data_IF_846908763731
#
_entry.id   IF_846908763731
#
_cell.length_a   1.000
_cell.length_b   1.000
_cell.length_c   1.000
_cell.angle_alpha   90.00
_cell.angle_beta   90.00
_cell.angle_gamma   90.00
#
_symmetry.space_group_name_H-M   'P 1'
#
loop_
_entity.id
_entity.type
_entity.pdbx_description
1 polymer ?
#
# COMPACT_ATOMS: atom_id res chain seq x y z
N UNK A 1 8.53 0.88 -5.98
CA UNK A 1 8.86 1.91 -4.71
C UNK A 1 7.89 1.03 -3.90
N UNK A 2 7.69 0.84 -2.26
CA UNK A 2 7.04 0.54 -1.29
C UNK A 2 5.76 1.65 -1.47
N UNK A 3 4.20 1.23 -2.11
CA UNK A 3 3.75 2.10 -2.43
C UNK A 3 3.25 3.31 -1.79
N UNK A 4 3.32 4.34 -1.64
CA UNK A 4 3.27 5.59 -1.21
C UNK A 4 1.57 5.77 -1.17
N UNK A 5 0.94 5.42 0.43
CA UNK A 5 -0.40 5.58 0.77
C UNK A 5 -0.62 6.32 0.09
N UNK A 6 -2.44 6.83 -0.34
CA UNK A 6 -3.21 7.87 -0.71
C UNK A 6 -3.06 9.02 0.10
N UNK A 7 -3.25 10.28 -0.14
CA UNK A 7 -3.30 11.39 0.68
C UNK A 7 -4.68 11.43 2.05
N UNK A 8 -4.21 11.37 2.90
CA UNK A 8 -5.32 11.30 3.69
C UNK A 8 -5.34 10.29 4.49
N UNK A 9 -4.29 9.16 4.25
CA UNK A 9 -3.94 7.65 4.72
C UNK A 9 -3.08 7.41 5.71
N UNK A 10 -1.91 8.71 5.91
CA UNK A 10 -0.58 8.65 6.34
C UNK A 10 -1.08 7.85 7.50
N UNK A 11 -0.25 7.70 7.99
CA UNK A 11 0.07 7.01 9.52
C UNK A 11 0.19 7.93 10.49
N UNK A 12 0.15 8.41 11.44
CA UNK A 12 0.29 9.25 12.35
C UNK A 12 0.89 9.40 13.88
N UNK A 13 1.90 8.85 14.00
CA UNK A 13 2.55 8.39 15.50
C UNK A 13 2.91 9.89 15.78
N UNK A 14 1.92 10.07 17.41
CA UNK A 14 1.58 11.50 18.10
C UNK A 14 1.69 12.63 17.62
N UNK A 15 1.98 13.90 17.52
CA UNK A 15 1.21 15.06 16.85
C UNK A 15 2.20 15.77 15.37
N UNK A 16 3.39 14.58 15.64
CA UNK A 16 4.32 15.59 14.50
C UNK A 16 4.99 14.37 13.65
N UNK A 17 4.81 13.06 14.10
CA UNK A 17 5.38 11.96 12.67
C UNK A 17 3.88 11.77 11.46
N UNK A 18 4.41 11.90 10.79
CA UNK A 18 3.50 10.97 9.26
C UNK A 18 4.29 10.05 8.65
N UNK A 19 3.43 9.01 8.11
CA UNK A 19 4.14 7.94 8.12
C UNK A 19 3.97 7.51 6.74
N UNK A 20 3.95 7.66 5.37
CA UNK A 20 3.59 7.64 4.27
C UNK A 20 3.93 6.12 3.76
N UNK A 21 4.53 5.09 4.27
CA UNK A 21 4.76 4.29 3.68
C UNK A 21 5.45 2.89 4.34
N UNK A 22 5.95 1.97 3.98
CA UNK A 22 6.42 0.63 5.13
C UNK A 22 7.98 1.39 5.16
N UNK A 23 8.66 1.90 4.49
CA UNK A 23 9.78 2.10 4.20
C UNK A 23 9.92 2.92 5.31
N UNK A 24 9.14 4.27 5.65
CA UNK A 24 9.17 5.11 6.50
C UNK A 24 8.84 4.58 7.64
N UNK A 25 7.92 3.47 8.11
CA UNK A 25 7.33 2.85 8.92
C UNK A 25 8.49 1.98 9.66
N UNK A 26 9.36 1.25 9.39
CA UNK A 26 10.98 1.28 9.53
C UNK A 26 11.83 2.09 10.20
N UNK A 27 11.83 2.83 9.19
CA UNK A 27 12.91 4.40 9.88
C UNK A 27 12.31 4.67 11.28
N UNK A 28 10.84 5.07 11.39
CA UNK A 28 10.44 5.53 12.45
C UNK A 28 10.65 4.14 13.23
N UNK A 29 10.28 3.38 13.22
CA UNK A 29 10.37 2.44 14.47
C UNK A 29 11.73 2.21 14.65
N UNK A 30 12.77 2.44 13.46
CA UNK A 30 14.71 2.33 14.04
C UNK A 30 15.19 3.84 14.94
N UNK A 31 14.28 4.30 15.28
CA UNK A 31 14.75 5.85 15.85
C UNK A 31 13.61 5.65 17.32
N UNK A 32 12.15 5.67 17.15
CA UNK A 32 11.42 5.68 18.49
C UNK A 32 11.51 4.62 19.75
N UNK A 33 11.48 5.33 20.91
CA UNK A 33 11.45 4.26 21.93
C UNK A 33 10.22 3.19 21.94
N UNK A 34 10.18 1.99 22.35
CA UNK A 34 9.36 1.43 23.05
C UNK A 34 8.49 1.67 23.92
N UNK A 35 8.53 2.87 24.26
CA UNK A 35 7.14 2.92 25.24
C UNK A 35 6.19 3.56 24.68
N UNK A 36 6.44 4.13 23.13
CA UNK A 36 6.19 5.06 21.92
C UNK A 36 5.40 3.94 21.19
N UNK A 37 5.86 2.66 21.20
CA UNK A 37 5.29 2.05 20.08
C UNK A 37 4.10 0.89 20.68
N UNK A 38 4.77 1.27 22.46
CA UNK A 38 3.14 0.61 23.45
C UNK A 38 1.50 1.27 23.84
N UNK A 39 2.37 1.95 22.77
CA UNK A 39 1.06 3.06 22.95
C UNK A 39 -0.16 3.08 22.11
N UNK A 40 0.44 2.42 21.00
CA UNK A 40 0.10 1.88 19.46
C UNK A 40 -0.02 0.28 19.29
N UNK A 41 0.48 -0.18 20.08
CA UNK A 41 0.15 -1.65 20.19
C UNK A 41 0.10 -2.37 21.58
N UNK A 42 -0.83 -2.82 21.89
CA UNK A 42 -1.66 -3.78 23.52
C UNK A 42 -2.19 -4.84 22.33
N UNK A 43 -2.30 -5.73 24.11
CA UNK A 43 -2.97 -7.04 23.77
C UNK A 43 -4.32 -6.93 22.74
N UNK A 44 -4.51 -6.06 22.97
CA UNK A 44 -6.24 -5.90 22.20
C UNK A 44 -6.05 -5.52 20.92
N UNK A 45 -4.90 -4.63 20.46
CA UNK A 45 -5.42 -3.59 19.23
C UNK A 45 -3.71 -3.54 18.96
N UNK A 46 -3.29 -3.61 17.32
CA UNK A 46 -2.58 -3.27 17.06
C UNK A 46 -2.35 -1.94 15.87
N UNK A 47 -2.46 -0.62 16.39
CA UNK A 47 -2.58 0.35 15.28
C UNK A 47 -1.95 0.13 14.03
N UNK A 48 -0.75 -0.26 13.74
CA UNK A 48 0.05 -0.54 12.78
C UNK A 48 -0.64 -1.81 12.00
N UNK A 49 -0.91 -2.43 12.35
CA UNK A 49 -1.41 -3.63 11.62
C UNK A 49 -3.10 -3.27 10.80
N UNK A 50 -3.47 -2.43 12.01
CA UNK A 50 -5.00 -1.54 11.21
C UNK A 50 -4.53 -0.96 10.03
N UNK A 51 -3.46 0.07 9.89
CA UNK A 51 -3.05 0.57 8.92
C UNK A 51 -2.28 0.51 7.99
N UNK A 52 -1.87 -0.87 7.79
CA UNK A 52 -1.33 -1.48 6.95
C UNK A 52 -2.22 -2.34 6.28
N UNK A 53 -3.42 -3.04 7.01
CA UNK A 53 -4.48 -3.57 6.29
C UNK A 53 -5.34 -2.54 5.65
N UNK A 54 -5.75 -1.12 5.59
CA UNK A 54 -6.67 -0.35 4.96
C UNK A 54 -6.03 0.52 4.54
N UNK A 55 -4.53 1.01 5.04
CA UNK A 55 -3.92 1.87 4.07
C UNK A 55 -3.12 1.56 2.98
N UNK A 56 -2.04 0.41 3.54
CA UNK A 56 -1.22 -0.38 2.29
C UNK A 56 -2.13 -1.03 1.14
N UNK A 57 -2.90 -1.90 2.44
CA UNK A 57 -3.55 -3.45 1.47
C UNK A 57 -2.54 -4.03 1.71
N UNK A 58 -1.08 -4.57 2.08
CA UNK A 58 -1.02 -5.89 2.56
C UNK A 58 -1.35 -6.43 3.71
N UNK A 59 -2.70 -7.31 3.09
CA UNK A 59 -2.83 -8.21 4.21
C UNK A 59 -2.30 -9.30 5.13
N UNK A 60 -1.33 -9.67 4.46
CA UNK A 60 -0.48 -11.09 4.95
C UNK A 60 0.24 -10.08 5.80
N UNK A 61 0.98 -8.99 5.68
CA UNK A 61 1.77 -8.22 6.73
C UNK A 61 0.93 -8.32 7.57
N UNK A 62 -0.38 -7.33 7.52
CA UNK A 62 -1.14 -7.02 8.58
C UNK A 62 -1.69 -8.20 9.57
N UNK A 63 -1.50 -9.23 9.02
CA UNK A 63 -2.00 -10.76 9.69
C UNK A 63 -0.80 -11.05 10.38
N UNK A 64 0.30 -10.92 10.21
CA UNK A 64 1.63 -10.94 10.89
C UNK A 64 1.60 -10.24 12.31
N UNK A 65 1.22 -8.81 11.79
CA UNK A 65 1.56 -7.64 12.51
C UNK A 65 0.45 -7.84 13.72
N UNK A 66 -0.59 -7.93 13.58
CA UNK A 66 -1.90 -8.17 14.55
C UNK A 66 -1.53 -9.16 15.64
N UNK A 67 -0.53 -9.95 15.04
CA UNK A 67 -0.23 -11.29 16.63
C UNK A 67 1.19 -11.05 16.92
N UNK A 68 1.76 -9.79 16.50
CA UNK A 68 2.90 -9.61 17.44
C UNK A 68 3.24 -8.10 17.99
N UNK A 69 3.14 -8.49 19.47
CA UNK A 69 3.09 -7.95 20.27
C UNK A 69 4.89 -7.09 20.32
N UNK A 70 5.31 -7.71 20.63
CA UNK A 70 7.69 -7.58 20.47
C UNK A 70 7.51 -6.45 19.72
N UNK A 71 8.12 -4.96 19.88
CA UNK A 71 8.76 -4.26 19.31
C UNK A 71 9.87 -4.83 18.58
N UNK A 72 10.52 -5.24 18.90
CA UNK A 72 11.89 -6.12 18.01
C UNK A 72 11.50 -6.84 16.58
N UNK A 73 10.60 -7.74 16.81
CA UNK A 73 9.81 -8.96 16.23
C UNK A 73 9.35 -7.97 15.28
N UNK A 74 8.49 -7.00 15.58
CA UNK A 74 7.27 -6.03 14.25
C UNK A 74 8.24 -5.74 13.53
N UNK A 75 9.37 -5.21 14.67
CA UNK A 75 10.83 -3.99 13.16
C UNK A 75 11.39 -5.15 12.19
N UNK A 76 11.65 -6.19 13.08
CA UNK A 76 12.21 -7.45 11.90
C UNK A 76 10.92 -8.20 10.73
N UNK A 77 9.19 -7.92 10.97
CA UNK A 77 8.93 -8.24 10.10
C UNK A 77 8.70 -7.33 9.27
N UNK A 78 8.45 -5.76 9.48
CA UNK A 78 8.65 -4.88 8.85
C UNK A 78 9.67 -4.82 7.66
N UNK A 79 10.88 -4.43 8.33
CA UNK A 79 12.47 -4.61 7.61
C UNK A 79 12.00 -6.18 6.47
N UNK A 80 12.04 -6.88 6.72
CA UNK A 80 11.56 -8.21 6.00
C UNK A 80 10.93 -7.70 4.48
N UNK A 81 9.63 -7.43 4.97
CA UNK A 81 8.88 -7.13 3.93
C UNK A 81 9.12 -5.85 3.00
N UNK A 82 10.02 -5.04 3.32
CA UNK A 82 10.33 -3.85 2.74
C UNK A 82 11.33 -4.49 2.11
N UNK A 83 12.00 -5.29 2.32
CA UNK A 83 13.50 -6.02 1.43
C UNK A 83 13.00 -7.17 0.38
N UNK A 84 11.85 -7.14 0.75
CA UNK A 84 10.75 -8.32 -0.64
C UNK A 84 10.56 -7.44 -1.49
N UNK A 85 9.85 -6.49 -1.42
CA UNK A 85 9.25 -5.67 -1.98
C UNK A 85 10.08 -4.60 -3.17
N UNK A 86 11.20 -4.22 -2.02
CA UNK A 86 12.50 -3.67 -3.02
C UNK A 86 13.12 -4.39 -3.98
N UNK A 87 13.22 -5.64 -3.42
CA UNK A 87 13.76 -6.97 -4.44
C UNK A 87 12.72 -7.64 -5.87
N UNK A 88 11.59 -7.46 -5.59
CA UNK A 88 10.27 -7.41 -6.92
C UNK A 88 10.74 -6.51 -7.46
N UNK A 89 10.75 -4.61 -7.12
CA UNK A 89 10.64 -4.06 -7.92
C UNK A 89 12.19 -4.04 -8.90
N UNK A 90 13.22 -3.83 -8.00
CA UNK A 90 14.41 -4.20 -9.21
C UNK A 90 14.37 -5.53 -10.37
N UNK A 91 13.84 -6.65 -10.14
CA UNK A 91 13.67 -7.61 -11.05
C UNK A 91 12.80 -6.95 -12.30
N UNK A 92 11.25 -6.56 -11.69
CA UNK A 92 10.20 -5.93 -12.73
C UNK A 92 11.31 -4.86 -13.52
N UNK A 93 11.68 -3.77 -12.71
CA UNK A 93 12.29 -2.69 -13.74
C UNK A 93 13.98 -3.91 -14.98
N UNK A 94 14.27 -4.65 -14.25
CA UNK A 94 15.46 -5.41 -15.00
C UNK A 94 14.62 -5.98 -15.95
N UNK A 95 13.39 -6.54 -15.91
CA UNK A 95 12.40 -7.14 -17.45
C UNK A 95 12.40 -6.04 -18.07
N UNK A 96 11.93 -4.96 -17.66
CA UNK A 96 11.22 -3.81 -18.72
C UNK A 96 12.56 -3.11 -19.53
N UNK A 97 13.87 -2.66 -18.38
CA UNK A 97 15.12 -2.87 -19.64
C UNK A 97 15.17 -3.79 -20.57
N UNK A 98 15.55 -5.12 -20.29
CA UNK A 98 15.79 -6.11 -21.37
C UNK A 98 14.34 -6.11 -22.32
N UNK A 99 13.12 -5.95 -22.21
CA UNK A 99 12.09 -5.75 -23.13
C UNK A 99 12.89 -4.56 -23.73
N UNK A 100 12.68 -3.31 -23.54
CA UNK A 100 13.47 -2.29 -24.51
C UNK A 100 14.74 -2.38 -25.19
N UNK A 101 15.31 -3.11 -24.65
CA UNK A 101 16.94 -3.70 -24.91
C UNK A 101 16.67 -4.39 -26.06
N UNK A 102 15.29 -5.37 -26.08
CA UNK A 102 14.71 -5.86 -27.59
C UNK A 102 14.36 -5.46 -28.71
N UNK A 103 13.31 -4.72 -28.52
CA UNK A 103 12.61 -3.76 -29.19
C UNK A 103 13.36 -2.67 -30.21
N UNK A 104 14.38 -2.11 -29.41
CA UNK A 104 15.29 -1.57 -29.67
C UNK A 104 16.62 -2.20 -31.27
N UNK A 105 16.86 -3.21 -30.58
CA UNK A 105 17.36 -4.43 -31.47
C UNK A 105 16.73 -4.55 -32.73
N UNK A 106 15.25 -4.72 -32.31
CA UNK A 106 14.14 -4.86 -33.44
C UNK A 106 14.23 -4.07 -34.24
N UNK A 107 13.90 -2.62 -33.99
CA UNK A 107 14.24 -1.90 -34.45
C UNK A 107 15.53 -1.32 -35.58
N UNK A 108 16.73 -1.36 -35.17
CA UNK A 108 17.58 -1.30 -35.68
C UNK A 108 17.89 -2.44 -37.10
N UNK A 109 17.47 -3.31 -37.31
CA UNK A 109 17.24 -4.36 -37.71
C UNK A 109 16.67 -4.11 -39.16
N UNK A 110 15.28 -2.86 -38.91
CA UNK A 110 14.21 -2.69 -40.10
C UNK A 110 15.50 -1.98 -41.12
N UNK A 111 15.65 -2.27 -42.05
CA UNK A 111 16.18 -1.37 -43.39
C UNK A 111 15.90 0.18 -43.55
N UNK A 112 16.55 0.74 -43.27
CA UNK A 112 15.82 2.28 -43.66
C UNK A 112 15.53 2.87 -44.95
N UNK A 113 16.05 1.80 -46.21
CA UNK A 113 16.30 2.42 -47.85
C UNK A 113 14.72 1.33 -48.29
N UNK A 114 14.00 0.76 -48.11
CA UNK A 114 12.95 -0.29 -48.54
C UNK A 114 11.68 -0.20 -48.26
N UNK A 115 11.23 0.36 -46.66
CA UNK A 115 9.85 0.76 -46.22
C UNK A 115 9.18 -0.14 -46.51
N UNK A 116 9.74 -1.70 -47.59
CA UNK A 116 9.44 -2.92 -47.24
C UNK A 116 9.59 -3.95 -46.11
N UNK A 117 8.99 -4.51 -44.83
CA UNK A 117 8.91 -5.24 -43.78
C UNK A 117 9.70 -6.23 -44.56
N UNK A 118 10.35 -6.77 -43.49
CA UNK A 118 11.63 -7.87 -44.32
C UNK A 118 10.24 -9.07 -44.99
N UNK A 119 9.38 -9.42 -44.29
CA UNK A 119 8.13 -10.44 -45.13
C UNK A 119 7.60 -9.96 -46.25
N UNK A 120 8.22 -9.02 -47.26
CA UNK A 120 7.90 -8.11 -48.58
C UNK A 120 6.30 -8.13 -48.74
N UNK A 121 5.89 -7.80 -47.42
CA UNK A 121 3.66 -7.77 -47.50
C UNK A 121 3.62 -6.21 -47.80
N UNK A 122 3.11 -5.95 -48.91
CA UNK A 122 2.79 -4.82 -49.11
C UNK A 122 1.80 -4.32 -48.56
N UNK A 123 1.79 -3.14 -46.85
CA UNK A 123 0.61 -3.11 -46.33
C UNK A 123 -0.12 -2.26 -46.98
N UNK A 124 0.09 -1.30 -47.92
CA UNK A 124 -0.58 -0.57 -48.59
C UNK A 124 -1.63 -1.32 -49.32
N UNK A 125 -1.48 -2.65 -49.60
CA UNK A 125 -2.41 -3.46 -50.54
C UNK A 125 -3.63 -4.59 -49.74
N UNK A 126 -3.76 -4.22 -48.30
CA UNK A 126 -4.49 -4.74 -47.22
C UNK A 126 -5.68 -4.19 -47.56
N UNK A 127 -6.35 -4.70 -48.52
CA UNK A 127 -8.28 -4.11 -48.54
C UNK A 127 -8.97 -4.52 -46.91
N UNK A 128 -8.28 -2.92 -46.15
CA UNK A 128 -8.69 -3.12 -45.46
C UNK A 128 -10.41 -2.37 -45.22
N UNK A 129 -11.53 -3.44 -45.16
CA UNK A 129 -12.79 -3.50 -46.12
C UNK A 129 -12.60 -1.77 -45.14
N UNK A 130 -13.39 -0.36 -46.00
CA UNK A 130 -13.96 0.80 -45.10
C UNK A 130 -14.41 0.54 -43.82
N UNK A 131 -14.09 1.12 -42.91
CA UNK A 131 -14.84 1.04 -41.82
C UNK A 131 -16.06 1.66 -41.93
N UNK A 132 -16.79 0.56 -40.88
CA UNK A 132 -18.27 0.70 -41.45
C UNK A 132 -18.76 2.10 -40.80
N UNK A 133 -19.56 3.19 -41.22
CA UNK A 133 -19.79 4.40 -40.92
C UNK A 133 -20.04 4.54 -39.63
N UNK A 134 -19.41 4.95 -38.82
CA UNK A 134 -19.46 5.02 -37.34
C UNK A 134 -21.39 5.78 -37.11
N UNK A 135 -22.22 4.86 -36.93
CA UNK A 135 -23.24 5.62 -36.05
C UNK A 135 -23.22 5.62 -35.10
N UNK A 136 -23.64 6.90 -35.00
CA UNK A 136 -23.49 7.70 -33.48
C UNK A 136 -24.31 6.52 -32.33
N UNK A 137 -24.17 5.95 -31.38
CA UNK A 137 -25.09 5.02 -30.86
C UNK A 137 -25.77 5.96 -29.51
N UNK A 138 -25.53 6.77 -29.51
CA UNK A 138 -26.20 7.59 -28.37
C UNK A 138 -27.43 8.82 -29.23
N UNK A 139 -28.07 8.63 -30.02
CA UNK A 139 -28.76 9.66 -30.94
C UNK A 139 -30.68 8.75 -29.61
N UNK A 140 -30.47 7.79 -29.80
CA UNK A 140 -31.99 7.44 -28.96
C UNK A 140 -31.95 6.72 -27.45
N UNK A 141 -31.54 7.36 -26.54
CA UNK A 141 -31.79 6.77 -24.97
C UNK A 141 -32.82 8.16 -24.17
N UNK A 142 -33.65 7.66 -23.94
CA UNK A 142 -34.76 8.08 -23.08
C UNK A 142 -34.15 8.68 -21.95
N UNK A 143 -34.81 10.05 -21.61
CA UNK A 143 -34.40 10.38 -19.98
C UNK A 143 -35.50 9.76 -19.33
N UNK A 144 -35.27 8.44 -18.70
CA UNK A 144 -36.03 8.22 -17.53
C UNK A 144 -35.10 8.82 -15.95
N UNK A 145 -35.94 9.03 -15.19
CA UNK A 145 -36.12 9.82 -14.00
C UNK A 145 -36.81 9.22 -13.16
N UNK A 146 -35.37 8.41 -12.22
CA UNK A 146 -35.59 6.83 -11.49
C UNK A 146 -35.23 7.74 -10.08
N UNK A 147 -36.24 7.55 -9.27
CA UNK A 147 -36.94 7.85 -7.88
C UNK A 147 -35.72 7.07 -6.46
N UNK A 148 -35.37 8.43 -6.07
CA UNK A 148 -34.76 7.99 -4.20
C UNK A 148 -36.36 6.86 -3.66
N UNK A 149 -35.79 6.20 -3.11
CA UNK A 149 -36.24 5.39 -1.53
C UNK A 149 -35.86 4.17 -1.42
N UNK A 150 -34.89 3.74 -0.34
CA UNK A 150 -35.25 2.92 0.83
C UNK A 150 -34.14 2.99 1.94
N UNK A 151 -34.45 3.61 3.02
CA UNK A 151 -34.02 3.96 4.32
C UNK A 151 -34.55 1.99 4.61
N UNK A 152 -33.56 1.05 5.04
CA UNK A 152 -34.01 0.49 6.23
C UNK A 152 -33.26 0.29 7.81
N UNK A 153 -33.35 0.03 8.99
CA UNK A 153 -32.26 0.16 9.98
C UNK A 153 -32.30 -1.32 10.54
N UNK A 154 -30.89 -1.41 10.67
CA UNK A 154 -30.92 -2.75 11.14
C UNK A 154 -30.96 -2.82 12.84
N UNK A 155 -31.69 -4.14 13.33
CA UNK A 155 -31.94 -4.25 14.74
C UNK A 155 -30.80 -5.00 15.03
N UNK A 156 -30.56 -4.24 16.69
CA UNK A 156 -29.34 -4.69 17.74
C UNK A 156 -29.94 -6.07 18.03
N UNK A 157 -29.16 -6.85 18.29
CA UNK A 157 -29.64 -8.77 19.22
C UNK A 157 -28.32 -8.43 19.84
N UNK A 158 -28.85 -7.80 21.28
CA UNK A 158 -28.49 -8.55 22.67
C UNK A 158 -28.18 -9.77 22.49
N UNK A 159 -27.51 -10.56 23.56
CA UNK A 159 -27.44 -12.16 23.83
C UNK A 159 -26.33 -11.86 25.11
N UNK A 160 -26.86 -12.04 25.87
CA UNK A 160 -26.92 -12.42 27.35
C UNK A 160 -26.32 -13.79 27.60
N UNK A 161 -25.73 -14.31 27.95
CA UNK A 161 -25.84 -15.37 28.90
C UNK A 161 -24.62 -16.16 29.61
N UNK A 162 -24.39 -15.92 30.88
CA UNK A 162 -23.93 -16.03 32.34
C UNK A 162 -23.57 -17.75 31.69
N UNK A 163 -22.56 -18.07 32.51
CA UNK A 163 -21.97 -19.54 33.41
C UNK A 163 -20.52 -19.18 34.04
N UNK A 164 -20.87 -18.90 35.18
CA UNK A 164 -19.46 -19.65 36.46
C UNK A 164 -19.08 -20.93 36.03
N UNK A 165 -17.67 -21.42 36.06
CA UNK A 165 -17.40 -22.46 37.61
C UNK A 165 -15.96 -22.33 36.93
N UNK A 166 -15.25 -21.85 38.23
CA UNK A 166 -14.98 -22.49 39.39
C UNK A 166 -13.90 -23.54 39.36
N UNK A 167 -12.61 -23.66 39.25
CA UNK A 167 -11.51 -24.74 39.56
C UNK A 167 -10.42 -24.74 40.16
N UNK A 168 -10.47 -24.16 41.39
CA UNK A 168 -8.78 -24.28 41.90
C UNK A 168 -8.01 -25.35 41.49
N UNK A 169 -6.78 -25.35 41.48
CA UNK A 169 -5.70 -26.00 41.55
C UNK A 169 -4.25 -24.98 42.15
N UNK A 170 -4.02 -25.60 43.11
CA UNK A 170 -2.64 -24.79 44.07
C UNK A 170 -1.68 -25.97 44.22
N UNK A 171 -0.42 -26.00 43.05
CA UNK A 171 0.66 -26.82 42.69
C UNK A 171 1.81 -25.68 43.62
N UNK A 172 2.18 -25.72 44.88
CA UNK A 172 3.53 -25.69 45.76
C UNK A 172 4.17 -26.42 44.58
N UNK A 173 5.52 -25.78 44.26
CA UNK A 173 6.97 -26.57 44.16
C UNK A 173 7.57 -26.07 44.13
N UNK A 174 8.45 -24.67 45.33
CA UNK A 174 9.85 -25.55 45.68
C UNK A 174 10.79 -25.41 44.36
N UNK A 175 11.12 -23.86 43.92
CA UNK A 175 12.61 -23.50 43.73
C UNK A 175 13.62 -22.87 45.08
N UNK A 176 14.40 -23.33 45.30
CA UNK A 176 14.79 -22.70 46.29
C UNK A 176 15.60 -21.32 46.35
N UNK A 177 15.64 -20.57 46.94
CA UNK A 177 16.82 -19.46 47.70
C UNK A 177 18.27 -20.21 47.60
N UNK A 178 18.62 -19.02 46.52
CA UNK A 178 20.52 -18.48 46.25
C UNK A 178 20.93 -17.81 45.04
N UNK A 179 20.81 -16.16 45.34
CA UNK A 179 21.87 -16.12 46.09
C UNK A 179 21.75 -14.32 46.72
N UNK A 180 21.99 -13.76 48.28
CA UNK A 180 21.86 -12.61 48.29
C UNK A 180 23.56 -12.02 48.03
N UNK A 181 23.23 -11.05 47.18
CA UNK A 181 24.52 -10.55 46.86
C UNK A 181 24.13 -8.57 47.59
N UNK A 182 25.02 -8.90 48.45
CA UNK A 182 25.09 -7.37 49.11
C UNK A 182 25.87 -6.02 48.27
N UNK A 183 24.81 -5.29 47.44
CA UNK A 183 25.03 -4.11 46.95
C UNK A 183 25.29 -3.04 48.45
N UNK A 184 26.41 -2.60 48.61
CA UNK A 184 26.74 -1.80 49.83
C UNK A 184 26.04 -0.36 48.84
N UNK A 185 25.44 0.44 49.30
CA UNK A 185 25.39 1.73 49.29
C UNK A 185 26.25 2.47 48.72
N UNK A 186 26.18 2.79 47.45
CA UNK A 186 26.80 4.33 46.79
C UNK A 186 26.15 5.23 46.87
N UNK A 187 26.64 6.31 47.47
CA UNK A 187 26.47 7.73 47.54
C UNK A 187 25.82 8.29 46.48
N UNK A 188 24.59 8.93 46.31
CA UNK A 188 23.98 9.91 45.70
C UNK A 188 25.48 10.91 45.05
N UNK A 189 25.18 10.59 43.94
CA UNK A 189 26.14 11.34 42.44
C UNK A 189 24.60 12.27 42.15
N UNK A 190 24.63 13.77 42.46
CA UNK A 190 23.29 14.48 41.43
C UNK A 190 24.14 14.60 40.69
N UNK A 191 24.64 14.11 39.48
CA UNK A 191 24.49 14.37 38.40
C UNK A 191 22.87 15.01 37.88
N UNK A 192 22.77 16.43 37.40
CA UNK A 192 21.74 16.68 36.54
C UNK A 192 21.71 15.83 35.14
N UNK A 193 20.62 15.47 34.58
CA UNK A 193 20.40 14.31 33.54
C UNK A 193 20.60 15.52 32.63
N UNK A 194 21.76 15.98 32.06
CA UNK A 194 21.85 16.79 30.43
C UNK A 194 21.48 15.51 29.76
N UNK A 195 19.93 15.75 29.11
CA UNK A 195 19.05 15.40 28.47
C UNK A 195 20.44 15.37 26.83
N UNK A 196 20.37 15.08 25.98
CA UNK A 196 20.92 15.15 25.11
C UNK A 196 20.01 16.11 24.10
N UNK A 197 20.31 17.31 23.77
CA UNK A 197 19.29 18.22 23.00
C UNK A 197 19.93 17.22 21.81
N UNK A 198 18.42 17.03 21.57
CA UNK A 198 18.08 16.08 20.63
C UNK A 198 18.25 17.39 19.31
N UNK A 199 19.56 17.32 18.45
CA UNK A 199 19.48 18.06 17.71
C UNK A 199 17.57 18.34 17.26
N UNK A 200 17.18 19.48 16.90
CA UNK A 200 16.27 19.50 16.39
C UNK A 200 16.49 19.35 14.67
N UNK A 201 16.18 17.40 14.18
CA UNK A 201 16.58 17.80 12.55
C UNK A 201 15.21 18.67 12.42
N UNK A 202 15.46 19.70 11.92
CA UNK A 202 15.59 20.39 10.79
C UNK A 202 15.80 19.64 9.44
N UNK A 203 15.00 18.67 9.14
CA UNK A 203 15.31 18.06 8.16
C UNK A 203 14.66 18.86 7.63
N UNK A 204 15.37 19.82 7.45
CA UNK A 204 15.66 20.94 5.65
C UNK A 204 14.81 19.58 4.46
N UNK A 205 13.31 19.10 4.66
CA UNK A 205 12.66 19.23 3.59
C UNK A 205 12.80 19.89 2.37
N UNK A 206 14.48 19.48 2.40
CA UNK A 206 15.06 19.88 0.89
C UNK A 206 13.57 18.73 -0.18
N UNK A 207 12.24 19.28 -0.29
CA UNK A 207 10.99 19.19 -1.30
C UNK A 207 12.09 18.55 -2.65
N UNK A 208 12.20 17.62 -2.61
CA UNK A 208 13.22 16.83 -4.04
C UNK A 208 12.66 17.91 -5.48
N UNK A 209 13.49 18.98 -6.28
CA UNK A 209 13.10 19.82 -7.23
C UNK A 209 12.71 18.53 -7.78
N UNK A 210 11.59 18.10 -8.40
CA UNK A 210 11.44 16.96 -8.81
C UNK A 210 11.76 17.64 -10.73
N UNK A 211 12.70 17.24 -10.77
CA UNK A 211 13.17 17.62 -11.85
C UNK A 211 11.95 18.03 -13.60
N UNK A 212 12.14 18.95 -14.27
CA UNK A 212 10.82 19.03 -14.83
C UNK A 212 10.98 17.89 -15.93
N UNK A 213 11.72 17.24 -16.07
CA UNK A 213 11.89 16.12 -17.29
C UNK A 213 10.42 15.16 -16.56
N UNK A 214 10.56 14.36 -15.04
CA UNK A 214 9.96 13.85 -14.24
C UNK A 214 8.51 14.16 -14.48
N UNK A 215 8.47 15.63 -13.79
CA UNK A 215 6.42 16.16 -14.07
C UNK A 215 5.95 15.62 -15.16
N UNK A 216 6.74 15.68 -16.44
CA UNK A 216 5.96 15.38 -17.70
C UNK A 216 5.16 14.05 -17.73
N UNK A 217 6.56 13.32 -17.12
CA UNK A 217 5.99 11.62 -17.25
C UNK A 217 5.04 11.80 -16.15
N UNK A 218 4.85 11.89 -14.88
CA UNK A 218 3.63 11.48 -14.71
C UNK A 218 2.22 12.29 -14.82
N UNK A 219 2.64 13.50 -15.37
CA UNK A 219 1.48 13.96 -15.96
C UNK A 219 0.68 13.19 -17.24
N UNK A 220 1.82 12.61 -18.03
CA UNK A 220 1.06 11.50 -19.21
C UNK A 220 0.83 10.44 -18.95
N UNK A 221 1.47 9.72 -17.58
CA UNK A 221 0.93 8.67 -16.85
C UNK A 221 -0.35 8.99 -16.21
N UNK A 222 -1.12 9.75 -15.63
CA UNK A 222 -2.01 10.64 -14.71
C UNK A 222 -2.99 9.96 -16.16
N UNK A 223 -2.91 11.34 -17.10
CA UNK A 223 -3.77 11.21 -18.53
C UNK A 223 -4.11 9.60 -19.37
N UNK A 224 -2.96 9.11 -19.52
CA UNK A 224 -3.18 7.28 -20.01
C UNK A 224 -3.95 7.05 -18.87
N UNK A 225 -4.05 6.88 -17.79
CA UNK A 225 -4.48 5.91 -16.74
C UNK A 225 -6.00 6.53 -16.76
N UNK A 226 -6.37 7.67 -16.75
CA UNK A 226 -7.55 8.32 -16.95
C UNK A 226 -8.74 7.91 -18.11
N UNK A 227 -7.75 7.43 -19.28
CA UNK A 227 -8.18 7.42 -20.66
C UNK A 227 -8.62 6.00 -20.55
N UNK A 228 -7.37 5.15 -20.14
CA UNK A 228 -7.70 3.22 -19.94
C UNK A 228 -8.89 3.61 -18.62
N UNK A 229 -8.73 4.04 -17.70
CA UNK A 229 -10.01 3.28 -16.76
C UNK A 229 -11.60 3.87 -17.55
N UNK A 230 -11.67 4.93 -18.24
CA UNK A 230 -12.90 5.69 -18.85
C UNK A 230 -13.53 4.06 -19.87
N UNK A 231 -12.65 4.04 -20.85
CA UNK A 231 -12.75 3.10 -21.57
C UNK A 231 -13.23 2.03 -21.21
N UNK A 232 -12.66 1.52 -20.24
CA UNK A 232 -13.30 0.04 -19.42
C UNK A 232 -14.20 0.30 -18.76
N UNK A 233 -14.55 1.04 -18.08
CA UNK A 233 -15.87 1.61 -17.60
C UNK A 233 -17.07 1.99 -18.34
N UNK A 234 -16.85 2.30 -19.48
CA UNK A 234 -17.55 2.58 -20.51
C UNK A 234 -17.52 1.38 -21.61
N UNK A 235 -17.03 0.53 -21.81
CA UNK A 235 -17.53 -0.86 -22.03
C UNK A 235 -18.09 -1.76 -21.38
N UNK A 236 -18.12 -1.66 -19.97
CA UNK A 236 -18.24 -2.50 -19.07
C UNK A 236 -20.06 -2.10 -18.95
N UNK A 237 -20.51 -0.43 -19.03
CA UNK A 237 -21.59 -0.03 -18.75
C UNK A 237 -22.21 -0.46 -20.39
N UNK A 238 -21.42 -0.39 -21.56
CA UNK A 238 -22.34 -0.66 -22.85
C UNK A 238 -22.54 -1.95 -23.00
N UNK A 239 -21.52 -2.65 -22.29
CA UNK A 239 -22.04 -4.36 -22.10
C UNK A 239 -23.37 -5.03 -21.04
N UNK A 240 -23.36 -4.18 -20.28
CA UNK A 240 -25.00 -4.24 -19.03
C UNK A 240 -25.97 -3.68 -19.94
N UNK A 241 -25.74 -2.57 -20.60
CA UNK A 241 -26.73 -1.96 -21.31
C UNK A 241 -26.99 -3.07 -22.68
N UNK A 242 -26.51 -3.40 -22.85
CA UNK A 242 -26.53 -4.22 -24.59
C UNK A 242 -27.36 -5.82 -23.98
N UNK A 243 -27.09 -5.74 -22.92
CA UNK A 243 -27.36 -7.45 -22.30
C UNK A 243 -28.96 -7.40 -21.94
N UNK A 244 -29.06 -6.35 -21.35
CA UNK A 244 -30.90 -6.07 -21.06
C UNK A 244 -31.19 -6.35 -22.01
N UNK A 245 -31.15 -5.50 -23.40
CA UNK A 245 -31.48 -5.43 -24.46
C UNK A 245 -31.87 -6.47 -25.39
N UNK A 246 -30.95 -7.92 -25.38
CA UNK A 246 -31.80 -8.87 -25.45
C UNK A 246 -32.00 -9.84 -25.50
N UNK A 247 -32.63 -9.59 -23.88
CA UNK A 247 -33.67 -10.23 -22.85
C UNK A 247 -34.83 -9.45 -22.71
N UNK A 248 -35.26 -8.53 -23.15
CA UNK A 248 -36.86 -8.18 -23.04
C UNK A 248 -37.20 -7.89 -24.88
#
# INVERSE_FOLDING_TARGET
MAETVPKGQEFRMNAEIEIDNLKELHQVLSQVHEQSFRSHVTDKKNDFAAWVRHSVKDYELADKLERTLDFDETKRIIKERVEELEEKERKEQESIQKQHEFDEKLEEQKDPFTGKDIFGIDLDHLDIPPEPPEEDPYKNTPVEEARNDSKKPLQNNNLDAQTSTDKKDPTKEQFRASSVLDIKDSKASQAKPILPEIPKLSVLQDKPEMHPAERMKHAIRSVIFGFLLGLITGLAIGYILGLNRMLG
#
